data_IF_002307940660
#
_entry.id   IF_002307940660
#
_cell.length_a   1.000
_cell.length_b   1.000
_cell.length_c   1.000
_cell.angle_alpha   90.00
_cell.angle_beta   90.00
_cell.angle_gamma   90.00
#
_symmetry.space_group_name_H-M   'P 1'
#
loop_
_entity.id
_entity.type
_entity.pdbx_description
1 polymer ?
#
# COMPACT_ATOMS: atom_id res chain seq x y z
N UNK A 1 40.09 25.03 20.50
CA UNK A 1 39.55 24.83 21.43
C UNK A 1 38.73 23.47 21.47
N UNK A 2 38.65 22.32 21.67
CA UNK A 2 38.07 21.06 21.86
C UNK A 2 37.00 20.94 22.39
N UNK A 3 35.73 20.63 22.15
CA UNK A 3 34.75 19.89 21.85
C UNK A 3 34.65 18.31 22.19
N UNK A 4 34.63 17.70 23.03
CA UNK A 4 33.78 15.94 23.24
C UNK A 4 33.12 15.57 23.05
N UNK A 5 32.67 14.75 21.97
CA UNK A 5 31.44 14.22 21.69
C UNK A 5 31.41 13.07 23.01
N UNK A 6 30.32 12.94 23.33
CA UNK A 6 29.93 11.81 24.60
C UNK A 6 29.48 10.47 23.88
N UNK A 7 30.03 9.30 24.29
CA UNK A 7 30.06 7.76 24.18
C UNK A 7 28.67 7.28 23.57
N UNK A 8 28.82 6.11 22.53
CA UNK A 8 27.45 5.23 22.56
C UNK A 8 28.03 4.17 23.57
N UNK A 9 26.70 3.97 24.20
CA UNK A 9 26.75 2.89 25.13
C UNK A 9 26.37 1.67 24.32
N UNK A 10 26.70 0.50 24.05
CA UNK A 10 26.60 -0.73 23.74
C UNK A 10 25.76 -1.09 24.59
N UNK A 11 24.46 -2.11 23.91
CA UNK A 11 23.67 -3.32 25.26
C UNK A 11 24.50 -4.77 25.36
N UNK A 12 24.90 -5.24 26.57
CA UNK A 12 25.50 -6.46 26.78
C UNK A 12 24.51 -7.87 26.53
N UNK A 13 25.52 -8.81 26.06
CA UNK A 13 25.09 -9.62 25.67
C UNK A 13 24.74 -10.66 26.78
N UNK A 14 23.20 -11.31 27.01
CA UNK A 14 23.10 -12.64 27.71
C UNK A 14 23.11 -13.73 27.46
N UNK A 15 23.52 -14.88 27.90
CA UNK A 15 23.71 -15.81 27.98
C UNK A 15 22.58 -16.95 27.33
N UNK A 16 22.88 -18.06 26.50
CA UNK A 16 22.05 -19.22 25.95
C UNK A 16 21.79 -20.24 27.02
N UNK A 17 21.09 -20.06 26.71
CA UNK A 17 20.54 -22.00 28.12
C UNK A 17 20.41 -23.07 27.12
N UNK A 18 21.05 -24.21 26.96
CA UNK A 18 20.74 -25.54 26.19
C UNK A 18 19.67 -26.13 27.27
N UNK A 19 18.36 -26.67 26.76
CA UNK A 19 17.92 -27.77 26.97
C UNK A 19 17.69 -28.72 26.08
N UNK A 20 18.15 -29.42 26.11
CA UNK A 20 17.58 -31.13 25.23
C UNK A 20 16.65 -31.62 25.63
N UNK A 21 16.13 -31.94 24.93
CA UNK A 21 14.56 -32.96 24.83
C UNK A 21 14.58 -33.79 23.89
N UNK A 22 14.85 -35.50 24.91
CA UNK A 22 15.16 -36.31 24.39
C UNK A 22 13.71 -37.26 23.52
N UNK A 23 13.98 -37.38 22.55
CA UNK A 23 13.68 -38.46 21.85
C UNK A 23 12.94 -40.34 22.34
N UNK A 24 11.76 -40.58 22.99
CA UNK A 24 11.37 -41.77 22.70
C UNK A 24 9.89 -41.83 22.95
N UNK A 25 8.76 -42.32 21.92
CA UNK A 25 7.67 -43.38 21.48
C UNK A 25 6.74 -43.22 22.63
N UNK A 26 5.60 -43.11 21.80
CA UNK A 26 4.62 -43.82 22.59
C UNK A 26 3.40 -44.03 21.34
N UNK A 27 3.00 -44.94 21.06
CA UNK A 27 2.41 -45.96 20.42
C UNK A 27 0.68 -46.19 20.88
N UNK A 28 -0.12 -46.17 19.71
CA UNK A 28 -1.36 -46.38 19.89
C UNK A 28 -2.84 -46.46 20.68
N UNK A 29 -3.64 -45.97 20.58
CA UNK A 29 -4.77 -46.12 21.33
C UNK A 29 -6.09 -45.78 20.63
N UNK A 30 -6.50 -47.07 19.58
CA UNK A 30 -8.09 -46.50 19.03
C UNK A 30 -8.66 -46.32 20.14
N UNK A 31 -9.95 -45.73 20.14
CA UNK A 31 -10.82 -45.79 21.49
C UNK A 31 -12.24 -44.62 20.51
N UNK A 32 -13.15 -45.14 19.48
CA UNK A 32 -14.67 -44.76 18.99
C UNK A 32 -14.75 -43.99 20.21
N UNK A 33 -15.25 -42.85 20.25
CA UNK A 33 -16.42 -42.16 20.60
C UNK A 33 -17.28 -41.43 19.59
N UNK A 34 -18.57 -41.46 19.91
CA UNK A 34 -19.78 -41.52 19.73
C UNK A 34 -19.99 -39.27 19.10
N UNK A 35 -20.70 -38.85 18.10
CA UNK A 35 -20.75 -37.60 18.11
C UNK A 35 -21.99 -37.19 18.44
N UNK A 36 -21.75 -36.73 19.47
CA UNK A 36 -23.27 -35.55 19.76
C UNK A 36 -22.96 -34.41 19.12
N UNK A 37 -23.79 -34.05 18.65
CA UNK A 37 -24.11 -32.19 17.80
C UNK A 37 -24.23 -31.62 18.74
N UNK A 38 -23.77 -30.64 19.36
CA UNK A 38 -23.82 -29.68 19.46
C UNK A 38 -23.64 -28.41 19.03
N UNK A 39 -24.62 -27.60 19.07
CA UNK A 39 -24.84 -26.28 18.29
C UNK A 39 -23.97 -25.55 19.28
N UNK A 40 -22.93 -24.82 18.57
CA UNK A 40 -22.05 -23.96 19.49
C UNK A 40 -22.60 -22.11 17.97
N UNK A 41 -22.87 -21.41 18.71
CA UNK A 41 -22.79 -20.63 18.28
C UNK A 41 -21.08 -19.94 17.37
N UNK A 42 -21.24 -19.68 16.47
CA UNK A 42 -19.80 -19.87 15.27
C UNK A 42 -18.94 -18.81 16.16
N UNK A 43 -17.70 -19.01 16.64
CA UNK A 43 -17.18 -17.94 16.58
C UNK A 43 -16.38 -18.44 15.10
N UNK A 44 -16.15 -17.82 14.01
CA UNK A 44 -15.75 -18.20 12.77
C UNK A 44 -14.63 -18.08 13.16
N UNK A 45 -13.70 -19.19 13.32
CA UNK A 45 -12.23 -19.30 13.26
C UNK A 45 -11.81 -18.08 12.34
N UNK A 46 -11.12 -17.52 12.96
CA UNK A 46 -9.91 -16.31 12.14
C UNK A 46 -8.86 -16.98 11.34
N UNK A 47 -9.56 -17.83 9.74
CA UNK A 47 -9.09 -18.89 9.04
C UNK A 47 -8.38 -17.73 8.00
N UNK A 48 -7.08 -18.18 7.73
CA UNK A 48 -6.38 -18.38 6.91
C UNK A 48 -7.15 -18.34 5.64
N UNK A 49 -7.38 -16.98 5.39
CA UNK A 49 -8.66 -16.38 4.11
C UNK A 49 -8.11 -17.64 2.94
N UNK A 50 -9.02 -18.17 1.93
CA UNK A 50 -9.26 -18.79 0.87
C UNK A 50 -7.95 -19.03 0.31
N UNK A 51 -6.92 -20.14 -0.38
CA UNK A 51 -5.33 -20.04 -0.96
C UNK A 51 -5.56 -19.08 -2.10
N UNK A 52 -4.45 -18.75 -2.21
CA UNK A 52 -4.04 -17.80 -3.51
C UNK A 52 -4.53 -18.30 -4.49
N UNK A 53 -4.78 -17.81 -5.45
CA UNK A 53 -5.32 -18.63 -7.50
C UNK A 53 -3.97 -18.79 -7.74
N UNK A 54 -3.25 -17.84 -7.40
CA UNK A 54 -1.78 -17.64 -8.19
C UNK A 54 -0.51 -17.28 -6.94
N UNK A 55 0.29 -17.12 -7.21
CA UNK A 55 1.23 -16.64 -6.70
C UNK A 55 3.04 -16.88 -7.30
N UNK A 56 3.75 -15.66 -7.75
CA UNK A 56 4.40 -15.25 -8.71
C UNK A 56 5.45 -14.52 -8.03
N UNK A 57 6.64 -14.03 -9.18
CA UNK A 57 7.32 -13.62 -8.24
C UNK A 57 8.54 -13.97 -7.32
N UNK A 58 9.94 -13.86 -7.41
CA UNK A 58 10.66 -14.38 -6.43
C UNK A 58 12.16 -13.13 -5.77
N UNK A 59 12.80 -13.27 -5.18
CA UNK A 59 13.79 -12.33 -4.46
C UNK A 59 14.72 -12.02 -5.98
N UNK A 60 15.44 -11.43 -6.49
CA UNK A 60 15.85 -11.02 -7.04
C UNK A 60 16.32 -9.97 -7.85
N UNK A 61 17.26 -9.52 -8.71
CA UNK A 61 17.47 -8.09 -9.35
C UNK A 61 17.35 -8.42 -11.11
N UNK A 62 17.22 -9.62 -11.44
CA UNK A 62 16.90 -10.00 -13.06
C UNK A 62 15.33 -9.53 -13.31
N UNK A 63 15.10 -9.67 -14.79
CA UNK A 63 13.45 -9.45 -15.21
C UNK A 63 12.70 -10.02 -14.30
N UNK A 64 11.20 -10.12 -14.02
CA UNK A 64 10.34 -10.57 -13.54
C UNK A 64 10.68 -11.69 -11.73
N UNK A 65 12.03 -10.48 -11.60
CA UNK A 65 12.16 -10.91 -10.08
C UNK A 65 11.96 -9.38 -9.19
N UNK A 66 11.83 -9.37 -7.96
CA UNK A 66 11.72 -8.59 -6.73
C UNK A 66 13.05 -8.19 -5.98
N UNK A 67 13.33 -6.86 -5.60
CA UNK A 67 13.82 -6.49 -4.45
C UNK A 67 12.99 -5.53 -3.47
N UNK A 68 12.13 -6.34 -2.27
CA UNK A 68 11.72 -5.72 -1.78
C UNK A 68 10.87 -4.22 -2.87
N UNK A 69 9.70 -4.95 -3.45
CA UNK A 69 8.44 -4.32 -4.21
C UNK A 69 7.48 -3.25 -3.18
N UNK A 70 7.59 -2.30 -3.60
CA UNK A 70 7.24 -0.99 -2.47
C UNK A 70 6.07 0.20 -3.17
N UNK A 71 5.64 -0.54 -4.42
CA UNK A 71 4.31 0.25 -4.80
C UNK A 71 3.94 -0.85 -5.82
N UNK A 72 2.32 -0.89 -6.41
CA UNK A 72 1.81 -1.87 -7.57
C UNK A 72 0.63 -1.13 -7.75
N UNK A 73 0.35 -0.71 -8.72
CA UNK A 73 -0.86 -0.41 -9.35
C UNK A 73 -1.19 -1.01 -10.66
N UNK A 74 -2.41 -0.68 -11.45
CA UNK A 74 -3.27 -1.41 -12.66
C UNK A 74 -4.08 -0.42 -12.98
N UNK A 75 -3.46 -0.29 -14.72
CA UNK A 75 -4.44 0.19 -15.25
C UNK A 75 -5.30 -0.61 -16.40
N UNK A 76 -5.94 0.42 -16.88
CA UNK A 76 -7.82 -0.17 -17.29
C UNK A 76 -7.26 -1.49 -18.64
N UNK A 77 -6.13 -1.59 -18.78
CA UNK A 77 -6.17 -3.19 -19.63
C UNK A 77 -5.28 -4.28 -18.56
N UNK A 78 -5.90 -4.32 -17.53
CA UNK A 78 -5.13 -5.16 -16.62
C UNK A 78 -3.74 -5.43 -16.15
N UNK A 79 -2.52 -4.53 -16.72
CA UNK A 79 -1.32 -4.42 -16.44
C UNK A 79 -1.03 -3.94 -15.32
N UNK A 80 -0.44 -4.56 -14.63
CA UNK A 80 -0.01 -4.59 -13.58
C UNK A 80 2.23 -3.75 -13.38
N UNK A 81 1.76 -2.59 -12.83
CA UNK A 81 3.11 -2.22 -12.68
C UNK A 81 3.41 -1.90 -11.53
N UNK A 82 4.83 -2.37 -11.29
CA UNK A 82 5.64 -2.66 -10.11
C UNK A 82 6.90 -2.26 -9.79
N UNK A 83 7.23 -0.79 -8.99
CA UNK A 83 8.15 -0.82 -8.38
C UNK A 83 9.14 -1.44 -7.21
N UNK A 84 10.08 -1.68 -6.88
CA UNK A 84 11.20 -2.22 -6.40
C UNK A 84 11.82 -1.18 -5.55
N UNK A 85 12.58 -1.82 -4.85
CA UNK A 85 13.56 -0.95 -4.08
C UNK A 85 15.30 -0.75 -5.09
N UNK A 86 14.87 -1.18 -6.68
CA UNK A 86 16.32 -0.81 -7.39
C UNK A 86 15.62 0.34 -8.13
N UNK A 87 14.62 0.94 -8.06
CA UNK A 87 14.14 2.15 -8.91
C UNK A 87 13.96 1.54 -10.33
N UNK A 88 13.17 0.10 -10.65
CA UNK A 88 12.74 -0.29 -11.19
C UNK A 88 11.47 -0.38 -11.77
N UNK A 89 10.89 -0.17 -12.56
CA UNK A 89 9.26 -0.42 -12.61
C UNK A 89 9.20 -1.29 -13.79
N UNK A 90 8.72 -2.35 -13.27
CA UNK A 90 8.33 -3.43 -14.20
C UNK A 90 7.00 -3.91 -14.44
N UNK A 91 6.86 -3.99 -15.62
CA UNK A 91 5.12 -4.26 -16.04
C UNK A 91 4.73 -5.89 -16.68
N UNK A 92 3.40 -6.24 -15.35
CA UNK A 92 3.40 -7.69 -16.10
C UNK A 92 1.93 -7.74 -16.60
N UNK A 93 1.39 -8.77 -16.92
CA UNK A 93 -0.04 -9.27 -17.21
C UNK A 93 -0.38 -9.53 -16.09
N UNK A 94 -1.70 -10.24 -15.77
CA UNK A 94 -2.23 -10.80 -14.27
C UNK A 94 -2.30 -11.96 -14.24
N UNK A 95 -1.39 -12.62 -15.58
CA UNK A 95 -0.77 -13.64 -14.80
C UNK A 95 0.70 -13.93 -14.27
N UNK A 96 1.15 -12.67 -14.26
CA UNK A 96 2.51 -12.64 -13.87
C UNK A 96 3.77 -12.26 -14.90
N UNK A 97 3.35 -12.67 -16.02
CA UNK A 97 4.66 -12.75 -17.16
C UNK A 97 4.60 -11.43 -17.60
N UNK A 98 6.21 -11.38 -17.91
CA UNK A 98 6.65 -9.34 -17.78
C UNK A 98 6.45 -9.08 -19.29
N UNK A 99 5.80 -7.89 -19.66
CA UNK A 99 5.75 -7.16 -20.38
C UNK A 99 6.58 -6.29 -20.96
N UNK A 100 6.99 -5.91 -19.80
CA UNK A 100 8.40 -4.89 -19.97
C UNK A 100 8.64 -4.10 -19.18
N UNK A 101 10.26 -3.05 -18.97
CA UNK A 101 10.36 -2.56 -17.91
C UNK A 101 11.28 -1.15 -18.14
N UNK A 102 11.65 -0.29 -16.93
CA UNK A 102 12.56 0.91 -16.98
C UNK A 102 13.04 1.61 -15.93
N UNK A 103 13.89 2.45 -15.72
CA UNK A 103 14.37 2.30 -14.34
C UNK A 103 13.64 4.06 -14.06
N UNK A 104 13.59 4.38 -12.93
CA UNK A 104 13.24 5.68 -12.21
C UNK A 104 14.23 6.72 -13.07
N UNK A 105 14.56 7.72 -13.37
CA UNK A 105 16.26 8.56 -13.68
C UNK A 105 16.91 8.60 -12.46
N UNK A 106 16.68 9.03 -11.09
CA UNK A 106 17.48 8.80 -10.11
C UNK A 106 16.95 8.36 -9.29
N UNK A 107 18.20 7.41 -8.33
CA UNK A 107 17.88 6.34 -7.19
C UNK A 107 18.74 6.51 -6.80
N UNK A 108 19.92 7.55 -6.34
CA UNK A 108 20.93 7.38 -4.91
C UNK A 108 20.32 8.34 -4.22
N UNK A 109 19.49 8.59 -4.08
CA UNK A 109 18.81 9.62 -2.80
C UNK A 109 17.57 8.73 -2.14
N UNK A 110 17.17 7.92 -3.00
CA UNK A 110 16.13 7.35 -2.29
C UNK A 110 15.14 6.49 -3.67
N UNK A 111 13.91 6.05 -3.19
CA UNK A 111 13.05 5.10 -4.22
C UNK A 111 12.16 5.37 -4.37
N UNK A 112 11.53 5.58 -5.39
CA UNK A 112 9.41 5.73 -5.41
C UNK A 112 8.96 4.89 -4.17
N UNK A 113 7.52 5.30 -3.62
CA UNK A 113 6.92 4.66 -2.75
C UNK A 113 5.57 4.37 -2.84
N UNK A 114 4.97 4.73 -3.73
CA UNK A 114 3.37 4.83 -4.65
C UNK A 114 3.34 5.44 -5.98
N UNK A 115 2.48 4.38 -6.67
CA UNK A 115 1.96 4.61 -8.19
C UNK A 115 0.90 4.32 -8.27
N UNK A 116 0.24 5.52 -9.32
CA UNK A 116 -1.51 5.30 -9.74
C UNK A 116 -1.05 5.53 -11.60
N UNK A 117 -2.25 4.86 -12.21
CA UNK A 117 -2.68 5.03 -13.09
C UNK A 117 -3.94 5.98 -13.27
N UNK A 118 -3.78 6.56 -14.69
CA UNK A 118 -4.93 6.98 -15.09
C UNK A 118 -5.65 6.74 -16.75
N UNK A 119 -6.54 6.25 -17.19
CA UNK A 119 -6.75 5.96 -18.60
C UNK A 119 -6.43 6.99 -19.56
N UNK A 120 -7.13 8.46 -19.02
CA UNK A 120 -7.09 9.28 -20.37
C UNK A 120 -6.78 11.36 -18.86
N UNK A 121 -5.66 11.27 -19.20
CA UNK A 121 -5.17 12.80 -19.07
C UNK A 121 -4.64 14.06 -19.45
N UNK A 122 -4.72 14.70 -19.53
CA UNK A 122 -4.62 16.04 -20.05
C UNK A 122 -5.02 16.18 -21.39
N UNK A 123 -4.60 17.34 -22.01
CA UNK A 123 -4.90 17.80 -23.80
C UNK A 123 -4.86 16.33 -24.57
N UNK A 124 -4.04 15.81 -24.60
CA UNK A 124 -4.06 14.58 -25.47
C UNK A 124 -5.16 13.09 -25.61
N UNK A 125 -5.59 13.04 -24.25
CA UNK A 125 -6.56 12.17 -23.54
C UNK A 125 -6.03 10.92 -23.46
N UNK A 126 -4.42 10.40 -23.25
CA UNK A 126 -4.07 9.26 -23.42
C UNK A 126 -3.86 9.13 -21.70
N UNK A 127 -3.25 7.50 -21.82
CA UNK A 127 -3.35 7.12 -20.13
C UNK A 127 -1.93 7.39 -19.45
N UNK A 128 -1.67 7.66 -18.67
CA UNK A 128 -0.47 8.15 -17.75
C UNK A 128 -0.15 7.31 -16.52
N UNK A 129 1.14 6.97 -16.22
CA UNK A 129 1.64 5.93 -14.85
C UNK A 129 2.12 7.18 -14.11
N UNK A 130 1.58 7.81 -12.86
CA UNK A 130 2.60 8.88 -11.89
C UNK A 130 3.02 7.73 -11.27
N UNK A 131 4.56 8.45 -10.55
CA UNK A 131 5.12 7.88 -9.69
C UNK A 131 5.52 8.60 -8.58
N UNK A 132 5.13 8.48 -7.20
CA UNK A 132 6.02 9.29 -6.13
C UNK A 132 7.74 9.08 -6.12
N UNK A 133 7.93 10.11 -7.05
CA UNK A 133 9.26 10.23 -6.59
C UNK A 133 9.89 10.96 -5.29
N UNK A 134 9.62 9.75 -4.04
CA UNK A 134 9.67 10.09 -2.44
C UNK A 134 11.03 11.16 -2.10
N UNK A 135 11.90 10.40 -2.52
CA UNK A 135 13.59 11.58 -1.86
C UNK A 135 13.71 12.27 -3.12
N UNK A 136 12.99 12.56 -3.98
CA UNK A 136 13.33 13.79 -4.92
C UNK A 136 12.57 14.93 -5.14
N UNK A 137 11.21 14.83 -3.63
CA UNK A 137 10.32 15.73 -3.93
C UNK A 137 9.43 16.14 -5.24
N UNK A 138 9.16 15.22 -5.56
CA UNK A 138 8.00 14.96 -6.97
C UNK A 138 7.13 14.47 -7.19
N UNK A 139 6.30 14.40 -8.25
CA UNK A 139 5.73 13.75 -8.95
C UNK A 139 5.85 13.06 -10.35
N UNK A 140 6.27 12.41 -10.59
CA UNK A 140 6.74 11.47 -12.37
C UNK A 140 5.63 11.22 -12.95
N UNK A 141 5.70 11.86 -14.54
CA UNK A 141 4.59 11.20 -15.03
C UNK A 141 4.97 10.46 -16.34
N UNK A 142 4.55 9.14 -16.67
CA UNK A 142 4.87 8.63 -17.89
C UNK A 142 4.09 8.17 -18.71
N UNK A 143 3.97 7.74 -19.70
CA UNK A 143 3.24 7.27 -20.66
C UNK A 143 3.43 5.21 -20.05
N UNK A 144 2.25 4.44 -20.48
CA UNK A 144 2.06 3.06 -20.14
C UNK A 144 3.32 2.38 -20.86
N UNK A 145 4.04 2.80 -21.76
CA UNK A 145 5.51 2.63 -22.53
C UNK A 145 6.37 2.30 -21.70
N UNK A 146 6.93 3.61 -20.94
CA UNK A 146 7.58 3.73 -19.71
C UNK A 146 8.49 5.14 -20.58
N UNK A 147 8.06 6.01 -21.57
CA UNK A 147 8.52 6.97 -21.67
C UNK A 147 8.26 8.20 -20.91
N UNK A 148 9.35 9.07 -20.57
CA UNK A 148 8.99 10.23 -19.41
C UNK A 148 7.98 11.27 -20.18
N UNK A 149 7.42 11.86 -19.30
CA UNK A 149 7.13 12.86 -19.92
C UNK A 149 7.47 14.32 -18.99
N UNK A 150 8.63 14.89 -19.03
CA UNK A 150 8.88 16.26 -18.10
C UNK A 150 8.40 17.37 -17.62
N UNK A 151 7.48 17.77 -18.95
CA UNK A 151 6.69 18.71 -18.79
C UNK A 151 5.35 18.26 -18.04
N UNK A 152 5.37 17.21 -17.55
CA UNK A 152 3.96 16.83 -16.61
C UNK A 152 4.20 16.68 -15.32
N UNK A 153 5.46 16.65 -15.01
CA UNK A 153 6.36 16.78 -13.76
C UNK A 153 5.83 17.96 -12.61
N UNK A 154 5.50 17.31 -11.16
CA UNK A 154 4.77 18.46 -9.96
C UNK A 154 5.89 18.27 -9.10
N UNK A 155 6.02 19.19 -8.87
CA UNK A 155 7.15 19.55 -7.51
C UNK A 155 8.69 19.66 -8.10
N UNK A 156 9.11 18.75 -7.44
CA UNK A 156 11.03 18.68 -7.56
C UNK A 156 11.89 19.86 -6.64
N UNK A 157 11.33 20.22 -5.94
CA UNK A 157 12.03 21.13 -4.82
C UNK A 157 11.22 20.72 -3.22
N UNK A 158 12.42 20.88 -2.66
CA UNK A 158 12.02 20.38 -1.00
C UNK A 158 11.57 21.65 0.32
N UNK A 159 10.43 21.72 0.43
CA UNK A 159 10.07 22.62 1.66
C UNK A 159 8.65 22.39 0.88
N UNK A 160 8.16 23.27 2.29
CA UNK A 160 6.66 23.62 2.83
C UNK A 160 5.61 24.71 2.06
N UNK A 161 6.58 25.38 0.96
CA UNK A 161 5.66 26.29 0.43
C UNK A 161 4.57 25.28 -1.03
N UNK A 162 3.25 25.92 -1.09
CA UNK A 162 2.50 25.26 -2.33
C UNK A 162 3.36 24.46 -3.15
N UNK A 163 3.39 23.51 -4.01
CA UNK A 163 3.92 22.81 -4.43
C UNK A 163 5.59 22.34 -4.58
N UNK A 164 5.84 22.63 -3.54
CA UNK A 164 7.09 22.24 -2.65
C UNK A 164 7.09 20.95 -1.87
N UNK A 165 8.05 20.10 -1.51
CA UNK A 165 7.27 18.43 -1.26
C UNK A 165 8.47 18.42 -0.05
N UNK A 166 8.11 17.10 0.92
CA UNK A 166 9.03 16.83 1.89
C UNK A 166 9.13 15.44 1.04
N UNK A 167 8.41 14.16 1.28
CA UNK A 167 8.46 13.38 0.94
C UNK A 167 7.12 12.45 0.64
N UNK A 168 7.16 13.00 -0.62
CA UNK A 168 5.79 12.22 -1.49
C UNK A 168 5.55 10.93 -1.54
N UNK A 169 4.41 10.38 -0.62
CA UNK A 169 4.29 9.47 -0.65
C UNK A 169 3.11 8.68 -1.51
N UNK A 170 2.34 9.54 -2.03
CA UNK A 170 1.73 8.49 -3.49
C UNK A 170 1.26 10.05 -3.86
N UNK A 171 0.78 9.57 -5.51
CA UNK A 171 -0.36 10.68 -6.05
C UNK A 171 -1.35 10.12 -7.10
N UNK A 172 -2.58 10.51 -6.80
CA UNK A 172 -3.21 10.10 -7.76
C UNK A 172 -4.17 11.45 -8.15
N UNK A 173 -5.45 11.11 -9.54
CA UNK A 173 -5.75 11.96 -10.05
C UNK A 173 -6.97 11.54 -10.59
N UNK A 174 -8.19 12.52 -10.40
CA UNK A 174 -9.60 12.21 -10.54
C UNK A 174 -10.18 11.84 -11.74
N UNK A 175 -11.48 12.29 -11.96
CA UNK A 175 -12.15 11.96 -13.13
C UNK A 175 -12.15 13.04 -14.08
N UNK A 176 -12.19 14.36 -12.81
CA UNK A 176 -11.59 16.00 -13.96
C UNK A 176 -10.11 15.96 -14.46
N UNK A 177 -9.52 15.28 -13.87
CA UNK A 177 -8.41 15.58 -14.27
C UNK A 177 -7.41 16.64 -13.25
N UNK A 178 -7.70 16.68 -11.89
CA UNK A 178 -6.97 16.67 -10.72
C UNK A 178 -6.53 16.15 -10.32
N UNK A 179 -4.61 16.45 -9.34
CA UNK A 179 -4.01 15.82 -8.84
C UNK A 179 -4.25 15.54 -7.31
N UNK A 180 -4.24 14.68 -6.53
CA UNK A 180 -4.10 15.12 -5.39
C UNK A 180 -2.37 13.89 -4.80
N UNK A 181 -1.56 14.44 -3.98
CA UNK A 181 -0.50 14.26 -3.69
C UNK A 181 -0.11 14.51 -2.51
N UNK A 182 -0.04 13.16 -1.35
CA UNK A 182 0.32 12.71 -0.44
C UNK A 182 1.66 12.50 0.02
N UNK A 183 1.93 13.87 0.71
CA UNK A 183 3.70 13.50 1.61
C UNK A 183 3.98 13.51 3.13
N UNK A 184 4.68 13.05 3.56
CA UNK A 184 5.16 12.70 5.02
C UNK A 184 6.40 13.41 4.63
N UNK A 185 6.88 13.75 6.45
CA UNK A 185 7.79 14.55 7.15
C UNK A 185 7.61 15.45 7.97
N UNK A 186 8.04 16.71 7.64
CA UNK A 186 7.31 17.73 8.65
C UNK A 186 6.53 18.31 8.45
N UNK A 187 5.38 18.43 7.16
CA UNK A 187 4.39 18.64 6.79
C UNK A 187 3.06 17.93 6.89
N UNK A 188 3.53 16.62 6.60
CA UNK A 188 2.14 15.42 6.33
C UNK A 188 1.08 16.01 6.03
N UNK A 189 0.71 16.29 4.70
CA UNK A 189 -0.18 16.53 4.17
C UNK A 189 -0.70 16.43 2.69
N UNK A 190 -1.99 16.52 2.08
CA UNK A 190 -2.39 16.11 0.66
C UNK A 190 -2.36 17.51 0.34
N UNK A 191 -1.70 17.63 -1.33
CA UNK A 191 -1.87 18.99 -1.98
C UNK A 191 -2.73 18.78 -3.15
N UNK A 192 -3.50 19.34 -3.42
CA UNK A 192 -4.91 19.12 -4.53
C UNK A 192 -4.12 20.61 -5.99
N UNK A 193 -3.64 19.78 -7.12
CA UNK A 193 -3.18 20.16 -7.83
C UNK A 193 -4.40 19.89 -9.44
N UNK A 194 -4.76 21.44 -10.28
CA UNK A 194 -5.40 21.63 -11.32
C UNK A 194 -5.04 20.35 -12.68
N UNK A 195 -5.99 19.94 -13.60
CA UNK A 195 -5.25 19.33 -14.62
C UNK A 195 -3.80 19.24 -15.43
N UNK A 196 -3.52 21.06 -15.56
CA UNK A 196 -2.35 21.92 -16.03
C UNK A 196 -1.29 21.87 -15.07
N UNK A 197 -1.56 21.02 -13.92
CA UNK A 197 -0.38 20.94 -13.05
C UNK A 197 -0.20 22.36 -11.46
N UNK A 198 -1.63 23.22 -11.97
CA UNK A 198 -1.15 24.50 -11.02
C UNK A 198 -1.52 24.12 -9.99
N UNK A 199 -1.31 24.35 -8.43
CA UNK A 199 -1.31 24.70 -7.16
C UNK A 199 -2.64 24.80 -7.03
N UNK A 200 -3.52 24.12 -6.10
CA UNK A 200 -5.09 24.98 -5.78
C UNK A 200 -5.12 25.08 -4.16
N UNK A 201 -5.01 23.96 -3.95
CA UNK A 201 -5.12 23.44 -2.40
C UNK A 201 -4.20 22.94 -1.67
N UNK A 202 -4.20 22.78 -0.11
CA UNK A 202 -3.46 21.91 0.51
C UNK A 202 -4.43 22.03 2.19
N UNK A 203 -4.45 20.59 2.32
CA UNK A 203 -5.14 20.61 3.73
C UNK A 203 -3.84 19.13 4.73
N UNK A 204 -4.20 19.18 5.80
CA UNK A 204 -3.79 18.09 6.66
C UNK A 204 -2.81 18.68 7.83
N UNK A 205 -1.67 18.53 7.66
CA UNK A 205 -0.77 18.69 8.06
C UNK A 205 -0.29 17.57 9.62
N UNK A 206 0.46 17.63 10.63
CA UNK A 206 1.12 16.86 11.19
C UNK A 206 0.45 16.82 12.67
N UNK A 207 -0.14 15.44 12.85
CA UNK A 207 -0.97 15.80 14.06
C UNK A 207 -1.41 14.45 13.87
N UNK A 208 -2.86 13.95 15.32
CA UNK A 208 -3.63 12.89 15.51
C UNK A 208 -4.89 13.21 15.32
N UNK A 209 -5.44 14.79 15.79
CA UNK A 209 -6.43 15.29 15.56
C UNK A 209 -7.36 14.69 14.25
N UNK A 210 -8.98 14.57 14.02
CA UNK A 210 -9.47 14.12 12.50
C UNK A 210 -9.29 15.66 11.62
N UNK A 211 -8.64 15.40 10.04
CA UNK A 211 -8.12 15.89 9.22
C UNK A 211 -6.77 16.26 9.32
N UNK A 212 -5.84 15.43 10.69
CA UNK A 212 -4.48 15.68 10.17
C UNK A 212 -3.90 14.75 9.77
N UNK A 213 -2.63 14.52 9.70
CA UNK A 213 -2.14 12.89 9.72
C UNK A 213 -0.73 13.08 10.59
N UNK A 214 -0.42 11.40 10.55
CA UNK A 214 0.82 11.37 10.42
C UNK A 214 1.34 10.08 9.46
N UNK A 215 2.05 10.71 8.22
CA UNK A 215 2.47 9.65 7.27
C UNK A 215 1.51 9.20 6.68
N UNK A 216 0.45 10.03 5.80
CA UNK A 216 -0.79 9.29 4.47
C UNK A 216 0.48 8.63 3.71
N UNK A 217 0.19 7.62 3.32
CA UNK A 217 0.85 6.29 3.00
C UNK A 217 0.27 6.39 1.52
N UNK A 218 -1.19 6.34 1.32
CA UNK A 218 -1.82 6.04 0.09
C UNK A 218 -2.78 6.68 0.12
N UNK A 219 -2.89 6.52 -1.15
CA UNK A 219 -4.40 7.49 -1.43
C UNK A 219 -4.84 7.18 -2.77
N UNK A 220 -6.50 6.97 -2.72
CA UNK A 220 -7.22 6.58 -3.74
C UNK A 220 -8.56 7.26 -3.66
N UNK A 221 -8.92 7.85 -4.88
CA UNK A 221 -10.01 8.81 -5.38
C UNK A 221 -10.91 8.41 -6.26
N UNK A 222 -12.27 8.10 -5.91
CA UNK A 222 -13.44 7.92 -6.89
C UNK A 222 -14.55 8.64 -6.35
N UNK A 223 -15.36 9.38 -8.03
CA UNK A 223 -16.56 9.72 -7.55
C UNK A 223 -16.69 11.02 -6.59
N UNK A 224 -14.97 11.69 -6.45
CA UNK A 224 -15.21 13.21 -5.59
C UNK A 224 -15.06 12.79 -4.55
N UNK A 225 -14.45 11.00 -4.07
CA UNK A 225 -14.41 11.13 -2.52
C UNK A 225 -13.08 10.58 -2.57
N UNK A 226 -12.19 11.31 -1.63
CA UNK A 226 -10.72 10.58 -1.21
C UNK A 226 -10.23 9.95 0.03
N UNK A 227 -9.99 8.75 -0.40
CA UNK A 227 -9.57 8.22 1.31
C UNK A 227 -7.99 7.73 0.79
N UNK A 228 -7.71 8.34 2.49
CA UNK A 228 -5.86 8.44 2.29
C UNK A 228 -5.59 7.13 3.82
N UNK A 229 -4.57 6.85 3.66
CA UNK A 229 -4.66 5.83 4.76
C UNK A 229 -3.01 6.52 5.47
N UNK A 230 -4.02 7.23 6.88
CA UNK A 230 -3.28 7.90 7.81
C UNK A 230 -2.60 6.80 8.58
N UNK A 231 -1.18 6.09 8.07
CA UNK A 231 -0.68 5.21 8.45
C UNK A 231 -0.09 5.15 9.83
N UNK A 232 -0.05 6.39 10.53
CA UNK A 232 0.77 6.31 11.77
C UNK A 232 -0.12 6.94 12.62
N UNK A 233 -1.53 6.87 12.15
CA UNK A 233 -2.47 7.20 13.16
C UNK A 233 -3.26 5.99 12.89
N UNK A 234 -2.80 4.97 12.19
CA UNK A 234 -3.89 3.84 12.29
C UNK A 234 -5.02 3.67 11.51
N UNK A 235 -5.38 4.89 10.91
CA UNK A 235 -6.84 4.82 10.69
C UNK A 235 -6.73 5.03 8.92
N UNK A 236 -8.03 5.01 8.38
CA UNK A 236 -8.72 5.55 7.00
C UNK A 236 -9.39 6.79 7.38
N UNK A 237 -8.81 7.61 6.56
CA UNK A 237 -9.80 9.35 6.45
C UNK A 237 -10.26 9.38 5.26
N UNK A 238 -11.22 9.96 5.41
CA UNK A 238 -12.43 10.07 3.60
C UNK A 238 -12.72 11.44 3.72
N UNK A 239 -12.17 11.93 2.55
CA UNK A 239 -12.54 13.29 1.83
C UNK A 239 -13.58 13.21 1.10
N UNK A 240 -14.47 14.45 1.12
CA UNK A 240 -15.19 15.10 0.18
C UNK A 240 -14.58 16.08 -0.73
N UNK A 241 -13.78 15.71 -1.71
CA UNK A 241 -12.88 16.66 -2.79
C UNK A 241 -13.88 17.25 -4.30
N UNK A 242 -14.80 17.26 -3.92
CA UNK A 242 -15.67 18.04 -4.95
C UNK A 242 -15.84 19.11 -4.84
N UNK A 243 -15.21 19.73 -3.69
CA UNK A 243 -15.39 21.07 -3.53
C UNK A 243 -14.06 21.76 -3.33
N UNK A 244 -13.34 23.35 -3.21
CA UNK A 244 -12.65 23.53 -3.56
C UNK A 244 -11.60 23.46 -2.28
N UNK A 245 -12.34 23.38 -1.21
CA UNK A 245 -11.72 23.35 0.46
C UNK A 245 -12.03 21.72 0.71
N UNK A 246 -11.23 21.11 0.95
CA UNK A 246 -11.52 19.20 0.98
C UNK A 246 -12.07 19.60 2.36
N UNK A 247 -13.40 18.19 2.36
CA UNK A 247 -14.21 18.06 3.69
C UNK A 247 -13.56 17.06 4.26
N UNK A 248 -12.92 16.73 5.47
CA UNK A 248 -13.25 15.50 6.15
C UNK A 248 -15.01 14.89 6.22
N UNK A 249 -15.24 13.72 5.94
CA UNK A 249 -16.31 13.00 5.95
C UNK A 249 -16.58 12.23 6.89
N UNK A 250 -15.55 11.32 7.04
CA UNK A 250 -15.65 10.13 7.92
C UNK A 250 -14.09 9.45 8.50
N UNK A 251 -13.54 9.18 9.12
CA UNK A 251 -12.67 8.12 9.72
C UNK A 251 -12.74 7.16 10.45
N UNK A 252 -12.48 5.90 9.85
CA UNK A 252 -12.83 4.54 10.28
C UNK A 252 -11.31 3.58 11.08
N UNK A 253 -11.43 3.00 11.54
CA UNK A 253 -10.46 2.39 12.21
C UNK A 253 -9.44 3.11 13.43
N UNK A 254 -9.20 2.14 14.29
CA UNK A 254 -8.23 2.98 15.15
C UNK A 254 -6.81 1.67 15.06
N UNK A 255 -5.67 2.28 16.20
CA UNK A 255 -4.42 1.18 16.46
C UNK A 255 -5.37 -0.35 17.35
N UNK A 256 -4.49 -1.46 16.32
CA UNK A 256 -4.70 -2.18 16.92
C UNK A 256 -5.09 -3.42 16.29
N UNK A 257 -5.17 -4.77 16.73
CA UNK A 257 -4.90 -6.19 16.03
C UNK A 257 -6.68 -6.77 15.97
N UNK A 258 -7.52 -6.01 16.41
CA UNK A 258 -8.68 -6.84 16.50
C UNK A 258 -9.30 -6.62 14.87
N UNK A 259 -10.37 -7.11 14.44
CA UNK A 259 -11.08 -7.02 13.16
C UNK A 259 -11.62 -4.88 13.05
N UNK A 260 -11.06 -4.43 12.06
CA UNK A 260 -12.20 -3.47 12.18
C UNK A 260 -11.00 -2.29 12.90
N UNK A 261 -9.79 -2.82 13.28
CA UNK A 261 -8.60 -1.80 14.08
C UNK A 261 -7.38 -2.09 12.99
N UNK A 262 -6.21 -1.28 12.85
CA UNK A 262 -5.22 -1.42 11.80
C UNK A 262 -4.12 -1.14 12.62
N UNK A 263 -3.15 -1.75 12.44
CA UNK A 263 -1.62 -1.60 12.17
C UNK A 263 -1.02 -1.17 11.41
N UNK A 264 -0.55 0.09 10.70
CA UNK A 264 -0.11 0.51 9.69
C UNK A 264 -0.30 0.29 8.26
N UNK A 265 -1.87 0.70 8.24
CA UNK A 265 -2.54 0.69 6.78
C UNK A 265 -1.99 1.58 6.04
N UNK A 266 -1.37 0.56 4.89
CA UNK A 266 -0.50 1.17 3.75
C UNK A 266 -1.12 1.93 2.65
N UNK A 267 -1.80 0.74 2.09
CA UNK A 267 -2.48 0.49 0.82
C UNK A 267 -3.93 0.29 1.13
N UNK A 268 -4.92 0.69 -0.40
CA UNK A 268 -6.01 0.36 -0.09
C UNK A 268 -6.72 0.40 -2.01
N UNK A 269 -7.59 -0.20 -1.98
CA UNK A 269 -8.50 -0.23 -3.32
C UNK A 269 -9.64 -0.39 -3.05
N UNK A 270 -10.82 -0.01 -4.33
CA UNK A 270 -12.15 0.02 -3.92
C UNK A 270 -12.32 -0.45 -5.15
N UNK A 271 -13.05 -2.17 -4.69
CA UNK A 271 -13.82 -2.74 -5.76
C UNK A 271 -14.82 -2.24 -6.70
N UNK A 272 -15.34 -3.13 -7.47
CA UNK A 272 -16.89 -3.03 -8.58
C UNK A 272 -17.60 -2.59 -7.68
N UNK A 273 -18.23 -3.11 -6.46
CA UNK A 273 -19.16 -3.21 -6.13
C UNK A 273 -18.87 -2.02 -4.40
N UNK A 274 -18.04 -0.77 -4.87
CA UNK A 274 -17.72 0.08 -3.58
C UNK A 274 -17.12 -0.06 -2.30
N UNK A 275 -17.08 -1.53 -2.31
CA UNK A 275 -16.42 -1.69 -0.88
C UNK A 275 -14.85 -1.94 -1.30
N UNK A 276 -14.29 -1.45 0.17
CA UNK A 276 -12.98 -0.77 0.23
C UNK A 276 -11.59 -2.27 1.15
N UNK A 277 -10.90 -2.46 -0.23
CA UNK A 277 -9.51 -3.28 0.82
C UNK A 277 -8.83 -2.04 1.60
N UNK A 278 -8.16 -2.35 2.82
CA UNK A 278 -7.10 -2.25 3.57
C UNK A 278 -6.28 -3.17 3.32
N UNK A 279 -4.26 -3.13 3.15
CA UNK A 279 -3.45 -3.53 3.18
C UNK A 279 -3.05 -2.78 4.53
N UNK A 280 -2.57 -3.81 5.37
CA UNK A 280 -1.94 -3.83 6.58
C UNK A 280 -0.45 -3.94 7.00
N UNK A 281 0.32 -3.30 6.20
CA UNK A 281 2.05 -3.54 6.74
C UNK A 281 2.07 -4.22 8.42
N UNK A 282 1.76 -3.30 9.30
CA UNK A 282 1.96 -4.14 10.73
C UNK A 282 1.38 -5.57 11.06
N UNK A 283 -0.20 -5.38 10.76
CA UNK A 283 -0.71 -6.69 10.63
C UNK A 283 -0.48 -8.08 9.71
N UNK A 284 -0.37 -7.20 8.77
CA UNK A 284 0.23 -8.55 7.51
C UNK A 284 -0.96 -9.02 7.22
N UNK A 285 -1.93 -8.60 7.11
CA UNK A 285 -3.62 -9.05 6.15
C UNK A 285 -3.55 -7.74 5.29
N UNK A 286 -5.06 -8.08 5.03
CA UNK A 286 -6.02 -7.39 4.24
C UNK A 286 -7.70 -7.26 5.04
N UNK A 287 -7.87 -6.48 5.38
CA UNK A 287 -9.49 -5.92 5.21
C UNK A 287 -10.40 -5.66 4.56
N UNK A 288 -11.47 -6.05 4.45
CA UNK A 288 -12.44 -5.23 3.71
C UNK A 288 -13.83 -4.82 4.09
N UNK A 289 -14.26 -3.83 3.79
CA UNK A 289 -14.99 -2.72 4.26
C UNK A 289 -16.30 -2.64 3.29
N UNK A 290 -17.30 -2.21 4.17
CA UNK A 290 -18.12 -2.06 2.52
C UNK A 290 -18.44 -0.28 2.86
N UNK A 291 -19.04 0.56 1.89
CA UNK A 291 -18.99 1.81 2.05
C UNK A 291 -19.71 2.95 2.90
N UNK A 292 -19.83 2.23 4.34
CA UNK A 292 -19.81 2.65 4.95
C UNK A 292 -18.67 2.82 6.28
N UNK A 293 -17.74 2.03 5.74
CA UNK A 293 -16.69 1.39 6.93
C UNK A 293 -17.17 0.20 7.68
N UNK A 294 -18.11 -0.28 7.36
CA UNK A 294 -18.15 -1.48 8.12
C UNK A 294 -17.67 -2.62 7.39
N UNK A 295 -16.91 -3.38 8.55
CA UNK A 295 -16.05 -4.61 8.15
C UNK A 295 -17.06 -5.71 7.34
N UNK A 296 -16.67 -6.40 6.74
CA UNK A 296 -16.77 -7.60 5.83
C UNK A 296 -15.81 -8.55 5.99
N UNK A 297 -14.86 -8.77 5.86
CA UNK A 297 -13.84 -9.61 5.45
C UNK A 297 -12.53 -9.23 5.86
N UNK A 298 -12.07 -10.56 6.39
CA UNK A 298 -10.16 -10.04 6.35
C UNK A 298 -9.74 -11.78 5.61
N UNK A 299 -8.72 -10.67 5.13
CA UNK A 299 -7.89 -12.06 4.40
C UNK A 299 -6.20 -12.16 4.92
N UNK A 300 -5.18 -13.50 5.27
CA UNK A 300 -3.88 -13.34 5.08
C UNK A 300 -3.19 -13.45 6.87
N UNK A 301 -2.15 -12.89 6.80
CA UNK A 301 -2.03 -12.92 8.09
C UNK A 301 -0.40 -13.70 8.50
N UNK A 302 0.34 -12.80 9.02
CA UNK A 302 2.01 -13.18 8.94
C UNK A 302 2.41 -14.22 8.95
N UNK A 303 3.55 -14.74 7.68
CA UNK A 303 4.17 -15.50 7.77
C UNK A 303 4.87 -15.92 5.83
N UNK A 304 5.10 -16.66 5.65
CA UNK A 304 6.02 -17.16 3.97
C UNK A 304 5.42 -18.01 3.53
N UNK A 305 4.38 -18.86 3.83
CA UNK A 305 3.48 -19.63 2.95
C UNK A 305 2.52 -18.56 1.89
N UNK A 306 1.83 -19.42 1.15
CA UNK A 306 0.82 -19.34 -0.07
C UNK A 306 -0.28 -18.71 1.09
N UNK A 307 -0.92 -17.89 0.74
CA UNK A 307 -1.69 -17.12 2.40
C UNK A 307 -0.97 -16.58 3.31
N UNK A 308 0.09 -16.64 3.76
CA UNK A 308 0.54 -15.83 4.55
C UNK A 308 1.01 -14.52 3.94
N UNK A 309 1.74 -13.18 4.39
CA UNK A 309 1.84 -12.40 3.86
C UNK A 309 3.27 -11.92 4.91
N UNK A 310 4.95 -11.20 4.73
CA UNK A 310 5.88 -10.53 5.43
C UNK A 310 5.41 -9.10 4.69
N UNK A 311 4.99 -7.94 5.43
CA UNK A 311 5.28 -6.77 5.54
C UNK A 311 4.36 -6.64 4.08
N UNK A 312 3.22 -6.89 3.53
CA UNK A 312 2.63 -5.83 2.77
C UNK A 312 2.68 -4.96 2.42
N UNK A 313 2.91 -4.14 1.36
CA UNK A 313 3.23 -3.19 0.78
C UNK A 313 1.91 -2.34 0.04
N UNK A 314 1.31 -3.07 -0.48
CA UNK A 314 0.21 -2.36 -1.69
C UNK A 314 -0.68 -3.56 -2.35
N UNK A 315 -2.08 -2.96 -2.79
CA UNK A 315 -2.54 -4.51 -3.36
C UNK A 315 -3.17 -3.31 -4.56
N UNK A 316 -3.80 -3.92 -5.63
CA UNK A 316 -4.96 -3.46 -6.53
C UNK A 316 -6.17 -4.92 -6.75
N UNK A 317 -7.06 -3.83 -7.50
CA UNK A 317 -7.91 -4.79 -7.90
C UNK A 317 -8.13 -5.21 -9.08
N UNK A 318 -8.17 -6.14 -10.25
CA UNK A 318 -8.20 -6.36 -11.49
C UNK A 318 -9.86 -6.16 -12.08
N UNK A 319 -9.69 -5.96 -13.33
CA UNK A 319 -11.40 -6.06 -14.35
C UNK A 319 -12.81 -7.28 -13.90
N UNK A 320 -11.86 -7.95 -12.93
CA UNK A 320 -12.56 -9.19 -12.80
C UNK A 320 -12.90 -9.53 -11.07
N UNK A 321 -12.51 -8.25 -10.54
CA UNK A 321 -12.17 -8.32 -9.02
C UNK A 321 -11.41 -9.37 -8.33
N UNK A 322 -10.49 -9.73 -8.27
CA UNK A 322 -9.88 -10.02 -8.03
C UNK A 322 -8.20 -9.35 -7.67
N UNK A 323 -7.80 -9.45 -6.54
CA UNK A 323 -6.92 -8.61 -5.58
C UNK A 323 -5.86 -9.35 -5.84
N UNK A 324 -4.35 -8.66 -6.27
CA UNK A 324 -3.24 -8.67 -6.49
C UNK A 324 -2.18 -8.02 -5.28
N UNK A 325 -2.06 -8.85 -4.33
CA UNK A 325 -1.56 -8.57 -3.23
C UNK A 325 0.23 -8.26 -3.42
N UNK A 326 0.78 -7.03 -2.89
CA UNK A 326 1.77 -6.76 -3.14
C UNK A 326 2.70 -7.74 -1.61
N UNK A 327 3.05 -8.60 -2.05
CA UNK A 327 3.93 -9.52 -0.83
C UNK A 327 5.59 -9.03 -0.56
N UNK A 328 5.40 -8.03 -0.12
CA UNK A 328 6.77 -6.88 -0.21
C UNK A 328 8.60 -7.57 0.26
N UNK A 329 7.90 -8.17 1.39
CA UNK A 329 9.16 -9.15 2.08
C UNK A 329 9.44 -9.96 1.81
N UNK A 330 8.00 -11.03 1.28
CA UNK A 330 8.34 -12.70 0.32
C UNK A 330 9.26 -12.20 -1.10
N UNK A 331 9.09 -11.15 -1.34
CA UNK A 331 9.71 -10.33 -2.92
C UNK A 331 8.47 -11.44 -4.34
N UNK A 332 7.01 -11.02 -3.56
CA UNK A 332 5.91 -11.98 -4.63
C UNK A 332 4.71 -11.27 -4.48
N UNK A 333 4.26 -11.74 -5.45
CA UNK A 333 2.42 -10.94 -5.75
C UNK A 333 1.68 -12.35 -5.51
N UNK A 334 0.52 -12.17 -4.61
CA UNK A 334 -0.63 -13.68 -4.69
C UNK A 334 -1.68 -12.95 -4.80
N UNK A 335 -2.00 -13.30 -6.15
CA UNK A 335 -3.55 -13.32 -6.76
C UNK A 335 -4.72 -14.08 -6.15
N UNK A 336 -5.63 -13.45 -5.18
CA UNK A 336 -6.79 -13.65 -4.50
C UNK A 336 -7.98 -13.52 -5.31
N UNK A 337 -8.77 -14.23 -4.71
CA UNK A 337 -10.74 -13.69 -4.94
C UNK A 337 -10.80 -12.66 -4.01
N UNK A 338 -11.88 -11.72 -4.43
CA UNK A 338 -12.25 -11.16 -3.29
C UNK A 338 -12.44 -11.40 -2.20
N UNK A 339 -12.11 -10.94 -1.16
CA UNK A 339 -12.35 -11.76 0.28
C UNK A 339 -14.25 -11.41 0.37
N UNK A 340 -14.90 -12.03 1.24
CA UNK A 340 -16.18 -12.57 1.15
C UNK A 340 -16.53 -12.86 2.31
#
# INVERSE_FOLDING_TARGET
>A
MNRSHPNAVSPSSLPAEKAGLDRRRFMMGVGSVALSTMATSGCVPLGIGAAPQLVWGRRGMSEGRFLKPRAITIDHQDNLYIVDTTGRIQVFDVEGQLLRWWKTPETANGRPTGMATKASVGSDGQPRLFVADTHYYRMLAYRPDGTLLPDEQIGGTAGHSPGEFAFVTDAVCDEDGFYYIGEYGDSDRIQKFSPDGQFVTQWGGTGHEPGKFVRPQSLVVSNKTLFACDAGNHRIQIFDVSVDEPKLIDVWGSEGKELGQFYYPYDLAIASDGSVLVCEYGNQRLQRFDANGKLIASWGGPGFDPGQLYQPWGLVIDSQDRVHVLDSNNHRVQRIALPA
#
